data_IF_000175739555
#
_entry.id   IF_000175739555
#
_cell.length_a   1.000
_cell.length_b   1.000
_cell.length_c   1.000
_cell.angle_alpha   90.00
_cell.angle_beta   90.00
_cell.angle_gamma   90.00
#
_symmetry.space_group_name_H-M   'P 1'
#
loop_
_entity.id
_entity.type
_entity.pdbx_description
1 polymer ?
#
# COMPACT_ATOMS: atom_id res chain seq x y z
N UNK A 1 -39.40 4.52 25.67
CA UNK A 1 -38.05 4.24 25.65
C UNK A 1 -37.24 5.21 24.67
N UNK A 2 -37.22 6.13 25.11
CA UNK A 2 -36.54 6.99 24.10
C UNK A 2 -34.73 6.44 23.41
N UNK A 3 -34.43 5.73 22.61
CA UNK A 3 -33.04 5.40 22.52
C UNK A 3 -32.40 6.51 22.32
N UNK A 4 -31.46 6.61 23.47
CA UNK A 4 -30.66 7.87 23.00
C UNK A 4 -29.19 7.40 22.54
N UNK A 5 -29.36 8.36 20.76
CA UNK A 5 -28.98 8.27 20.24
C UNK A 5 -27.24 8.61 20.30
N UNK A 6 -26.05 7.34 19.91
CA UNK A 6 -24.59 7.99 21.04
C UNK A 6 -24.28 8.78 20.05
N UNK A 7 -23.67 10.14 19.96
CA UNK A 7 -23.00 11.03 19.18
C UNK A 7 -22.11 11.31 19.53
N UNK A 8 -21.06 11.81 18.56
CA UNK A 8 -20.01 12.31 18.59
C UNK A 8 -19.56 13.48 18.89
N UNK A 9 -18.28 14.09 19.07
CA UNK A 9 -17.81 15.39 18.93
C UNK A 9 -18.19 15.69 17.75
N UNK A 10 -18.29 17.69 17.64
CA UNK A 10 -18.02 17.90 16.32
C UNK A 10 -16.80 18.16 15.73
N UNK A 11 -16.85 17.83 14.71
CA UNK A 11 -14.98 17.61 13.87
C UNK A 11 -14.22 19.14 14.00
N UNK A 12 -15.11 19.91 13.76
CA UNK A 12 -14.84 21.52 14.21
C UNK A 12 -16.17 21.95 14.84
N UNK A 13 -15.71 22.75 15.72
CA UNK A 13 -17.05 23.66 16.51
C UNK A 13 -16.85 24.84 15.90
N UNK A 14 -16.16 26.03 15.59
CA UNK A 14 -16.11 26.72 14.91
C UNK A 14 -15.01 27.04 13.27
N UNK A 15 -15.29 28.36 12.34
CA UNK A 15 -15.06 28.21 11.17
C UNK A 15 -13.13 28.67 11.72
N UNK A 16 -12.77 28.98 12.83
CA UNK A 16 -11.74 29.43 13.20
C UNK A 16 -10.86 28.09 13.46
N UNK A 17 -11.47 27.19 14.14
CA UNK A 17 -10.94 25.73 14.55
C UNK A 17 -10.35 25.08 13.10
N UNK A 18 -11.27 25.20 12.19
CA UNK A 18 -11.01 24.36 10.17
C UNK A 18 -9.88 25.46 9.96
N UNK A 19 -10.12 26.61 10.43
CA UNK A 19 -8.99 27.51 9.44
C UNK A 19 -7.50 27.16 9.92
N UNK A 20 -7.39 27.07 11.05
CA UNK A 20 -6.31 26.90 11.97
C UNK A 20 -5.27 25.30 11.69
N UNK A 21 -6.35 24.69 11.55
CA UNK A 21 -5.98 22.90 11.39
C UNK A 21 -5.59 23.03 9.62
N UNK A 22 -6.73 23.63 8.68
CA UNK A 22 -5.88 23.98 7.11
C UNK A 22 -4.71 24.77 6.83
N UNK A 23 -4.53 25.87 8.03
CA UNK A 23 -3.03 26.32 8.06
C UNK A 23 -1.79 25.68 8.60
N UNK A 24 -2.43 24.55 9.32
CA UNK A 24 -1.18 23.52 9.90
C UNK A 24 -0.83 22.92 8.78
N UNK A 25 -1.73 22.42 8.61
CA UNK A 25 -1.70 21.32 7.39
C UNK A 25 -0.93 21.66 6.03
N UNK A 26 -1.01 23.27 5.70
CA UNK A 26 -1.00 23.41 5.00
C UNK A 26 0.70 24.10 4.07
N UNK A 27 1.55 23.48 6.01
CA UNK A 27 3.12 23.51 5.88
C UNK A 27 3.59 22.63 5.50
N UNK A 28 3.09 21.70 5.23
CA UNK A 28 4.17 20.25 4.60
C UNK A 28 3.77 19.74 3.27
N UNK A 29 3.98 21.36 2.67
CA UNK A 29 3.81 21.27 1.12
C UNK A 29 5.86 20.77 0.38
N UNK A 30 5.17 20.15 -0.97
CA UNK A 30 6.65 19.54 -1.45
C UNK A 30 7.05 20.63 -2.20
N UNK A 31 8.38 20.90 -2.23
CA UNK A 31 9.13 22.26 -3.31
C UNK A 31 8.30 21.55 -4.83
N UNK A 32 7.64 22.67 -5.45
CA UNK A 32 7.51 22.17 -7.12
C UNK A 32 8.06 23.32 -7.90
N UNK A 33 8.81 22.34 -8.66
CA UNK A 33 9.23 23.52 -9.91
C UNK A 33 8.51 23.27 -11.01
N UNK A 34 8.30 24.07 -12.04
CA UNK A 34 7.97 23.98 -13.02
C UNK A 34 8.77 23.18 -14.25
N UNK A 35 8.04 21.95 -14.54
CA UNK A 35 9.39 21.34 -15.63
C UNK A 35 9.69 21.88 -16.91
N UNK A 36 8.82 22.74 -17.15
CA UNK A 36 9.00 23.75 -18.91
C UNK A 36 10.46 24.42 -18.31
N UNK A 37 10.61 25.22 -17.12
CA UNK A 37 11.59 25.73 -16.72
C UNK A 37 12.66 24.89 -16.27
N UNK A 38 12.37 23.79 -15.53
CA UNK A 38 13.50 22.88 -14.92
C UNK A 38 15.00 22.84 -16.36
N UNK A 39 15.88 22.25 -15.45
CA UNK A 39 17.15 21.78 -16.84
C UNK A 39 18.18 20.65 -16.07
N UNK A 40 18.51 19.69 -16.49
CA UNK A 40 19.40 18.87 -15.61
C UNK A 40 18.77 17.96 -15.92
N UNK A 41 19.60 16.91 -14.35
CA UNK A 41 18.55 15.31 -14.33
C UNK A 41 17.91 15.31 -13.92
N UNK A 42 17.05 14.22 -14.09
CA UNK A 42 15.44 13.90 -13.37
C UNK A 42 15.36 12.36 -13.07
N UNK A 43 14.69 12.32 -12.06
CA UNK A 43 14.43 10.55 -11.45
C UNK A 43 12.77 10.29 -11.57
N UNK A 44 12.39 9.46 -11.98
CA UNK A 44 11.48 8.75 -12.22
C UNK A 44 10.89 7.68 -11.07
N UNK A 45 9.75 8.39 -10.57
CA UNK A 45 9.07 6.85 -9.40
C UNK A 45 7.73 6.68 -10.23
N UNK A 46 7.40 5.57 -10.57
CA UNK A 46 6.30 4.99 -10.51
C UNK A 46 5.73 3.90 -9.48
N UNK A 47 4.46 4.15 -8.91
CA UNK A 47 3.50 3.50 -8.23
C UNK A 47 2.23 2.73 -8.80
N UNK A 48 2.85 1.66 -8.80
CA UNK A 48 1.13 0.61 -9.97
C UNK A 48 0.47 0.00 -8.68
N UNK A 49 -0.39 0.42 -8.15
CA UNK A 49 -1.08 0.14 -7.48
C UNK A 49 -2.27 -0.94 -8.04
N UNK A 50 -3.03 -1.94 -7.30
CA UNK A 50 -3.86 -2.57 -7.86
C UNK A 50 -4.99 -1.93 -8.61
N UNK A 51 -5.52 -0.49 -7.92
CA UNK A 51 -6.42 0.10 -8.19
C UNK A 51 -6.13 1.34 -9.44
N UNK A 52 -5.21 2.59 -9.09
CA UNK A 52 -4.15 3.13 -9.25
C UNK A 52 -2.68 3.29 -9.88
N UNK A 53 -2.27 3.73 -10.71
CA UNK A 53 -1.20 4.12 -11.29
C UNK A 53 -0.96 5.52 -10.67
N UNK A 54 0.10 5.60 -10.46
CA UNK A 54 0.89 7.09 -10.27
C UNK A 54 2.16 6.93 -10.64
N UNK A 55 3.04 8.11 -11.22
CA UNK A 55 4.02 8.67 -11.50
C UNK A 55 4.39 9.99 -11.00
N UNK A 56 5.81 10.07 -10.59
CA UNK A 56 6.19 11.45 -9.93
C UNK A 56 8.10 11.63 -10.53
N UNK A 57 8.23 12.77 -11.25
CA UNK A 57 9.15 13.08 -11.78
C UNK A 57 9.80 14.45 -10.76
N UNK A 58 10.97 14.01 -10.28
CA UNK A 58 12.15 14.33 -9.62
C UNK A 58 12.99 15.27 -9.96
N UNK A 59 13.45 16.50 -9.45
CA UNK A 59 15.00 17.15 -9.80
C UNK A 59 16.19 16.26 -8.81
N UNK A 60 16.93 17.09 -9.12
CA UNK A 60 18.05 16.33 -8.16
C UNK A 60 17.90 16.88 -6.68
N UNK A 61 17.51 18.22 -6.74
CA UNK A 61 17.45 18.62 -5.10
C UNK A 61 16.20 17.67 -4.40
N UNK A 62 15.28 16.70 -5.36
CA UNK A 62 14.12 15.73 -4.55
C UNK A 62 12.81 16.83 -5.11
N UNK A 63 12.83 18.13 -5.69
CA UNK A 63 11.92 19.16 -5.96
C UNK A 63 10.63 18.12 -6.99
N UNK A 64 9.44 18.33 -7.44
CA UNK A 64 8.52 17.44 -7.96
C UNK A 64 8.24 18.71 -8.92
N UNK A 65 9.19 18.09 -10.21
CA UNK A 65 8.69 18.57 -11.32
C UNK A 65 7.44 18.02 -11.95
N UNK A 66 6.98 17.09 -12.30
CA UNK A 66 5.66 16.63 -12.96
C UNK A 66 4.87 15.17 -11.74
N UNK A 67 3.96 15.60 -11.71
CA UNK A 67 2.94 13.83 -11.43
C UNK A 67 1.64 13.45 -12.16
N UNK A 68 2.05 12.44 -12.22
CA UNK A 68 0.63 11.91 -13.07
C UNK A 68 -0.08 10.74 -11.99
N UNK A 69 -1.52 10.93 -12.04
CA UNK A 69 -2.51 9.53 -11.00
C UNK A 69 -3.56 9.49 -12.06
N UNK A 70 -3.85 7.67 -12.04
CA UNK A 70 -5.21 8.04 -13.01
C UNK A 70 -5.34 6.03 -12.43
N UNK A 71 -6.62 5.84 -12.95
CA UNK A 71 -7.50 4.82 -12.49
C UNK A 71 -6.85 3.44 -13.88
N UNK A 72 -6.09 2.31 -13.17
CA UNK A 72 -5.93 1.17 -14.34
C UNK A 72 -6.63 0.81 -14.97
N UNK A 73 -7.70 0.74 -14.88
CA UNK A 73 -9.32 0.29 -15.67
C UNK A 73 -8.70 -1.21 -15.59
N UNK A 74 -8.42 -2.07 -14.83
CA UNK A 74 -7.65 -3.54 -14.96
C UNK A 74 -6.28 -3.17 -15.80
N UNK A 75 -5.79 -2.40 -16.33
CA UNK A 75 -4.28 -2.23 -17.07
C UNK A 75 -3.15 -1.68 -16.10
N UNK A 76 -2.57 -2.19 -15.36
CA UNK A 76 -1.54 -1.18 -14.62
C UNK A 76 -0.11 -1.14 -15.99
N UNK A 77 0.15 -1.93 -16.68
CA UNK A 77 0.87 -1.77 -17.63
C UNK A 77 0.96 -0.49 -18.56
N UNK A 78 -0.45 -0.64 -19.38
CA UNK A 78 -0.84 0.32 -20.39
C UNK A 78 -1.21 1.76 -19.82
N UNK A 79 -1.67 1.75 -18.23
CA UNK A 79 -1.51 3.16 -17.39
C UNK A 79 0.02 3.31 -16.89
N UNK A 80 0.78 2.89 -17.09
CA UNK A 80 2.29 2.74 -16.50
C UNK A 80 2.92 3.62 -17.81
N UNK A 81 3.08 2.98 -18.88
CA UNK A 81 2.90 3.56 -20.22
C UNK A 81 2.73 4.78 -20.75
N UNK A 82 1.31 5.06 -20.43
CA UNK A 82 0.52 5.92 -20.53
C UNK A 82 1.39 7.44 -19.79
N UNK A 83 1.52 7.81 -18.75
CA UNK A 83 2.35 8.14 -17.59
C UNK A 83 3.72 8.67 -18.50
N UNK A 84 4.66 7.57 -18.74
CA UNK A 84 5.58 7.61 -18.82
C UNK A 84 5.27 8.79 -20.52
N UNK A 85 4.81 8.47 -21.32
CA UNK A 85 4.42 9.26 -22.42
C UNK A 85 4.13 10.40 -21.99
N UNK A 86 2.96 10.90 -21.18
CA UNK A 86 2.02 12.09 -20.69
C UNK A 86 3.59 12.88 -20.01
N UNK A 87 4.75 12.18 -19.23
CA UNK A 87 5.62 13.03 -18.75
C UNK A 87 6.71 13.30 -19.93
N UNK A 88 6.83 12.52 -20.69
CA UNK A 88 7.91 12.95 -22.26
C UNK A 88 7.50 14.11 -22.78
N UNK A 89 5.83 13.93 -23.14
CA UNK A 89 5.12 15.02 -23.98
C UNK A 89 5.48 16.45 -23.49
N UNK A 90 5.77 16.56 -22.04
CA UNK A 90 6.06 17.68 -21.43
C UNK A 90 7.80 17.94 -21.28
N UNK A 91 8.68 16.86 -21.33
CA UNK A 91 9.87 17.02 -21.10
C UNK A 91 10.38 18.10 -21.74
N UNK A 92 11.17 18.81 -21.33
CA UNK A 92 11.49 19.97 -22.14
C UNK A 92 12.90 19.68 -23.14
N UNK A 93 13.69 20.29 -23.72
CA UNK A 93 15.07 19.96 -24.03
C UNK A 93 16.26 20.25 -23.17
N UNK A 94 16.93 19.52 -22.71
CA UNK A 94 17.75 19.67 -21.54
C UNK A 94 17.36 18.90 -19.96
N UNK A 95 16.58 18.33 -20.44
CA UNK A 95 16.11 17.33 -19.13
C UNK A 95 16.11 16.06 -19.34
N UNK A 96 16.59 15.37 -18.88
CA UNK A 96 17.16 13.98 -18.75
C UNK A 96 16.35 12.94 -17.67
N UNK A 97 15.71 12.16 -18.11
CA UNK A 97 15.53 10.75 -16.73
C UNK A 97 16.68 9.74 -16.71
N UNK A 98 17.56 10.12 -15.86
CA UNK A 98 18.67 9.60 -15.79
C UNK A 98 18.34 8.21 -14.93
N UNK A 99 17.63 7.79 -13.82
CA UNK A 99 17.14 7.34 -13.38
C UNK A 99 15.59 6.88 -13.27
N UNK A 100 15.17 5.49 -13.16
CA UNK A 100 13.74 5.21 -12.66
C UNK A 100 13.93 3.99 -11.88
N UNK A 101 12.76 4.03 -10.58
CA UNK A 101 12.36 3.17 -10.20
C UNK A 101 10.91 2.90 -10.18
N UNK A 102 10.33 1.75 -9.88
CA UNK A 102 9.21 1.10 -9.53
C UNK A 102 8.83 0.31 -8.16
N UNK A 103 7.73 0.32 -7.77
CA UNK A 103 6.86 0.34 -6.63
C UNK A 103 5.47 -0.16 -6.79
N UNK A 104 4.94 -0.55 -5.71
CA UNK A 104 3.46 -0.86 -5.81
C UNK A 104 3.22 -2.31 -6.14
N UNK A 105 2.28 -2.79 -6.12
CA UNK A 105 1.82 -4.60 -6.68
C UNK A 105 2.39 -4.59 -8.18
N UNK A 106 2.19 -3.73 -8.79
CA UNK A 106 3.08 -4.19 -10.21
C UNK A 106 4.28 -4.11 -10.87
N UNK A 107 4.85 -3.44 -9.18
CA UNK A 107 6.72 -3.29 -9.56
C UNK A 107 7.28 -4.00 -10.41
N UNK A 108 7.29 -5.51 -10.17
CA UNK A 108 7.85 -6.20 -10.51
C UNK A 108 7.82 -6.15 -12.67
N UNK A 109 6.54 -6.25 -13.04
CA UNK A 109 5.34 -6.40 -14.13
C UNK A 109 5.88 -4.69 -14.76
N UNK A 110 5.99 -3.92 -14.27
CA UNK A 110 6.70 -2.72 -14.67
C UNK A 110 8.45 -2.24 -14.90
N UNK A 111 8.96 -2.79 -14.10
CA UNK A 111 9.99 -3.10 -14.02
C UNK A 111 10.82 -3.60 -15.52
N UNK A 112 9.98 -4.86 -15.58
CA UNK A 112 10.40 -5.99 -16.32
C UNK A 112 9.82 -5.75 -17.75
N UNK A 113 8.61 -4.99 -18.15
CA UNK A 113 8.57 -4.37 -19.58
C UNK A 113 8.92 -3.71 -19.90
N UNK A 114 9.14 -2.39 -18.79
CA UNK A 114 9.91 -0.68 -18.81
C UNK A 114 10.98 -0.87 -18.90
N UNK A 115 11.69 -1.75 -18.78
CA UNK A 115 13.77 -2.26 -18.27
C UNK A 115 13.41 -1.31 -16.93
N UNK A 116 12.93 -0.75 -16.32
CA UNK A 116 13.58 0.47 -14.86
C UNK A 116 14.48 -0.64 -14.65
N UNK A 117 15.22 1.09 -13.68
CA UNK A 117 16.64 0.75 -13.08
C UNK A 117 16.30 -0.16 -11.69
N UNK A 118 15.48 0.15 -10.76
CA UNK A 118 15.39 0.10 -9.79
C UNK A 118 13.83 -0.93 -9.34
N UNK A 119 13.47 -1.56 -8.66
CA UNK A 119 12.01 -2.02 -8.16
C UNK A 119 12.76 -2.41 -6.87
N UNK A 120 11.41 -1.61 -5.77
CA UNK A 120 11.27 -1.39 -4.77
C UNK A 120 9.90 -1.77 -4.01
N UNK A 121 10.39 -2.69 -2.33
CA UNK A 121 9.04 -2.76 -1.58
C UNK A 121 8.18 -1.35 -1.65
N UNK A 122 6.95 -1.89 -2.03
CA UNK A 122 5.97 -0.29 -1.77
C UNK A 122 5.84 0.27 -0.09
N UNK A 123 6.83 -0.20 1.10
CA UNK A 123 6.44 -0.13 2.14
C UNK A 123 7.75 0.88 2.53
N UNK A 124 8.63 0.77 1.27
CA UNK A 124 10.29 1.15 1.51
C UNK A 124 10.16 2.74 0.72
N UNK A 125 9.09 2.54 -0.25
CA UNK A 125 8.91 4.17 -0.95
C UNK A 125 8.29 4.40 -0.19
N UNK A 126 6.94 4.27 0.46
CA UNK A 126 6.74 5.55 1.12
C UNK A 126 7.31 5.72 2.55
N UNK A 127 7.57 4.85 3.46
CA UNK A 127 8.88 5.81 4.23
C UNK A 127 9.92 6.55 3.39
N UNK A 128 10.38 6.36 2.38
CA UNK A 128 11.05 7.48 1.54
C UNK A 128 10.73 8.91 1.74
N UNK A 129 9.20 8.73 1.21
CA UNK A 129 8.27 10.13 1.06
C UNK A 129 8.35 10.49 2.00
N UNK A 130 7.33 9.50 3.31
CA UNK A 130 7.53 10.36 5.15
C UNK A 130 8.59 11.00 5.30
N UNK A 131 10.05 10.18 5.27
CA UNK A 131 11.03 10.56 5.62
C UNK A 131 11.64 12.08 4.84
N UNK A 132 11.00 12.12 3.84
CA UNK A 132 11.21 13.75 2.91
C UNK A 132 10.32 14.92 4.16
N UNK A 133 9.20 14.81 4.27
CA UNK A 133 8.24 15.81 5.20
C UNK A 133 9.08 15.73 6.78
N UNK A 134 8.82 14.11 7.23
CA UNK A 134 9.20 14.09 8.61
C UNK A 134 10.35 13.45 8.99
N UNK A 135 11.67 13.81 8.84
CA UNK A 135 12.75 12.97 8.86
C UNK A 135 12.79 11.72 10.24
N UNK A 136 12.15 12.29 11.61
CA UNK A 136 12.18 11.44 12.62
C UNK A 136 10.60 10.58 12.45
N UNK A 137 9.90 10.29 11.53
CA UNK A 137 8.57 9.95 11.18
C UNK A 137 8.75 8.43 12.12
N UNK A 138 8.09 8.10 13.28
CA UNK A 138 7.52 7.41 14.06
C UNK A 138 6.69 6.28 13.42
N UNK A 139 5.76 6.98 12.48
CA UNK A 139 4.71 6.22 12.39
C UNK A 139 3.99 6.56 11.15
N UNK A 140 3.51 5.97 9.77
CA UNK A 140 3.44 5.88 8.36
C UNK A 140 1.73 5.23 8.47
N UNK A 141 0.60 6.03 8.36
CA UNK A 141 -0.60 5.88 8.03
C UNK A 141 -0.87 5.85 7.12
N UNK A 142 -0.77 4.74 6.06
CA UNK A 142 -1.29 4.90 4.40
C UNK A 142 -2.82 4.39 4.34
N UNK A 143 -3.93 4.97 4.11
CA UNK A 143 -5.14 5.09 3.23
C UNK A 143 -5.26 5.16 2.58
N UNK A 144 -5.69 3.94 1.79
CA UNK A 144 -5.64 3.91 -0.29
C UNK A 144 -7.52 4.33 -0.02
N UNK A 145 -7.41 3.74 -1.60
CA UNK A 145 -9.06 3.44 -2.08
C UNK A 145 -10.35 2.01 -1.71
N UNK A 146 -8.78 1.15 -1.04
CA UNK A 146 -9.11 -0.17 -0.86
C UNK A 146 -8.22 -0.93 -0.07
N UNK A 147 -7.59 -0.17 0.35
CA UNK A 147 -6.29 -1.33 0.95
C UNK A 147 -5.65 -0.17 2.29
N UNK A 148 -4.98 -0.56 3.41
CA UNK A 148 -4.59 0.44 4.23
C UNK A 148 -3.13 0.04 4.72
N UNK A 149 -2.10 0.66 4.71
CA UNK A 149 -1.38 -0.13 5.90
C UNK A 149 -0.72 0.92 6.83
N UNK A 150 -0.24 0.45 8.00
CA UNK A 150 0.49 0.63 9.07
C UNK A 150 1.65 0.52 9.41
N UNK A 151 2.63 1.88 8.93
CA UNK A 151 3.97 1.05 8.83
C UNK A 151 4.82 1.93 10.14
N UNK A 152 5.51 1.25 11.36
CA UNK A 152 6.08 1.68 12.28
C UNK A 152 7.40 1.47 11.97
N UNK A 153 8.26 2.61 12.34
CA UNK A 153 9.77 3.02 12.32
C UNK A 153 10.08 3.14 13.45
N UNK A 154 11.38 2.47 13.32
CA UNK A 154 12.81 2.12 14.44
C UNK A 154 13.85 2.24 14.13
N UNK A 155 14.20 3.78 14.53
CA UNK A 155 15.76 3.78 14.23
C UNK A 155 16.12 3.69 12.71
N UNK A 156 15.38 4.73 12.05
CA UNK A 156 15.30 4.95 10.45
C UNK A 156 15.05 3.66 9.86
N UNK A 157 14.45 2.59 10.41
CA UNK A 157 14.21 1.44 9.51
C UNK A 157 12.70 1.01 9.99
N UNK A 158 11.80 0.49 9.04
CA UNK A 158 11.02 -0.13 9.05
C UNK A 158 11.20 -1.28 10.11
N UNK A 159 10.42 -1.49 11.25
CA UNK A 159 10.13 -1.88 12.24
C UNK A 159 9.13 -3.12 11.91
N UNK A 160 7.92 -2.73 11.60
CA UNK A 160 6.69 -3.53 11.70
C UNK A 160 5.54 -3.13 10.63
N UNK A 161 4.87 -3.63 9.84
CA UNK A 161 3.98 -3.35 9.11
C UNK A 161 2.67 -4.45 9.10
N UNK A 162 1.59 -3.25 9.24
CA UNK A 162 0.14 -4.03 9.50
C UNK A 162 -0.56 -3.77 8.18
N UNK A 163 -0.88 -4.49 7.60
CA UNK A 163 -1.49 -4.57 6.31
C UNK A 163 -2.98 -5.05 6.23
N UNK A 164 -4.00 -4.04 5.39
CA UNK A 164 -5.45 -4.38 5.35
C UNK A 164 -5.75 -4.12 3.95
N UNK A 165 -5.81 -6.05 3.17
CA UNK A 165 -6.20 -5.56 1.64
C UNK A 165 -7.38 -6.49 1.33
N UNK A 166 -8.13 -6.62 2.64
CA UNK A 166 -9.32 -7.73 2.67
C UNK A 166 -10.33 -7.31 2.87
N UNK A 167 -10.49 -5.97 3.54
CA UNK A 167 -11.42 -5.65 3.91
C UNK A 167 -11.44 -3.67 3.84
N UNK A 168 -12.47 -3.19 3.08
CA UNK A 168 -12.27 -2.13 2.62
C UNK A 168 -13.16 -0.79 3.87
N UNK A 169 -13.83 -1.19 4.86
CA UNK A 169 -14.10 -0.61 5.74
C UNK A 169 -14.09 0.18 6.34
N UNK A 170 -11.96 0.60 6.43
CA UNK A 170 -11.14 1.42 6.59
C UNK A 170 -10.66 1.95 5.83
N UNK A 171 -11.07 1.95 4.35
CA UNK A 171 -10.29 2.36 3.27
C UNK A 171 -11.73 3.60 2.61
N UNK A 172 -10.62 4.50 2.03
CA UNK A 172 -11.80 5.35 1.16
C UNK A 172 -13.12 5.20 0.09
N UNK A 173 -12.68 3.67 -0.35
CA UNK A 173 -13.94 3.01 -1.23
C UNK A 173 -15.39 3.06 -0.33
N UNK A 174 -15.14 3.16 1.02
CA UNK A 174 -16.34 2.59 2.48
C UNK A 174 -17.02 4.41 2.16
N UNK A 175 -16.52 5.17 2.30
CA UNK A 175 -16.98 6.81 2.17
C UNK A 175 -17.65 6.89 0.78
N UNK A 176 -16.87 6.57 -0.27
CA UNK A 176 -17.23 6.82 -1.31
C UNK A 176 -18.64 6.07 -1.86
N UNK A 177 -18.86 4.78 -1.44
CA UNK A 177 -20.08 3.56 -1.04
C UNK A 177 -21.39 4.68 -0.55
N UNK A 178 -21.05 5.28 0.14
CA UNK A 178 -22.26 6.18 1.23
C UNK A 178 -22.44 7.26 0.15
N UNK A 179 -21.54 8.02 0.23
CA UNK A 179 -21.68 9.32 -0.42
C UNK A 179 -22.34 9.30 -2.04
N UNK A 180 -22.01 7.92 -2.67
CA UNK A 180 -23.02 7.26 -3.86
C UNK A 180 -24.04 7.34 -3.67
N UNK A 181 -24.48 6.59 -2.83
CA UNK A 181 -25.81 6.08 -1.97
C UNK A 181 -27.08 7.13 -1.43
N UNK A 182 -25.81 8.07 -1.13
CA UNK A 182 -26.56 9.46 -0.68
C UNK A 182 -26.92 10.64 -1.44
N UNK A 183 -26.51 10.11 -2.83
CA UNK A 183 -26.48 11.36 -4.05
C UNK A 183 -25.30 12.38 -3.64
N UNK A 184 -24.36 12.09 -3.66
CA UNK A 184 -23.47 13.15 -3.00
C UNK A 184 -22.08 12.92 -3.54
N UNK A 185 -21.31 13.97 -4.32
CA UNK A 185 -19.92 13.43 -4.79
C UNK A 185 -18.95 13.48 -3.59
N UNK A 186 -18.06 12.87 -3.84
CA UNK A 186 -17.34 12.51 -2.55
C UNK A 186 -16.52 13.87 -1.87
N UNK A 187 -16.18 14.58 -2.58
CA UNK A 187 -15.83 16.05 -2.38
C UNK A 187 -17.36 16.79 -1.08
N UNK A 188 -18.31 16.77 -2.10
CA UNK A 188 -19.36 17.60 -1.14
C UNK A 188 -19.81 16.89 0.36
N UNK A 189 -19.68 15.48 0.02
CA UNK A 189 -20.07 14.48 1.60
C UNK A 189 -19.08 14.52 2.12
N UNK A 190 -17.47 15.39 1.85
CA UNK A 190 -16.69 15.14 2.69
C UNK A 190 -16.63 16.62 3.48
N UNK A 191 -16.92 17.82 2.89
CA UNK A 191 -17.37 19.17 2.99
C UNK A 191 -17.93 19.00 4.29
N UNK A 192 -19.58 18.27 3.81
CA UNK A 192 -20.55 18.52 4.33
C UNK A 192 -20.50 17.81 6.00
N UNK A 193 -19.14 17.03 6.27
CA UNK A 193 -18.84 16.36 7.42
C UNK A 193 -18.43 17.62 8.39
N UNK A 194 -17.72 18.45 7.86
CA UNK A 194 -16.81 19.51 8.57
C UNK A 194 -17.51 20.03 9.64
N UNK A 195 -18.75 20.87 9.70
CA UNK A 195 -19.46 21.23 10.92
C UNK A 195 -20.44 20.70 11.18
N UNK A 196 -20.54 19.63 10.72
CA UNK A 196 -22.20 18.58 11.40
C UNK A 196 -22.09 18.94 13.09
N UNK A 197 -23.09 19.19 13.22
CA UNK A 197 -23.43 19.36 14.81
C UNK A 197 -23.64 18.16 15.65
N UNK A 198 -24.44 17.30 15.27
CA UNK A 198 -24.28 16.17 16.04
C UNK A 198 -23.99 14.79 15.25
N UNK A 199 -22.72 14.77 15.10
CA UNK A 199 -22.16 13.73 14.31
C UNK A 199 -22.41 12.12 15.49
N UNK A 200 -23.05 11.43 13.87
CA UNK A 200 -23.61 10.15 14.40
C UNK A 200 -22.42 9.05 15.09
N UNK A 201 -22.64 8.05 16.15
CA UNK A 201 -21.87 7.19 16.08
C UNK A 201 -22.34 5.82 15.71
N UNK A 202 -21.93 5.74 14.37
CA UNK A 202 -22.39 4.44 13.30
C UNK A 202 -21.32 3.25 13.86
N UNK A 203 -20.46 3.26 14.48
CA UNK A 203 -19.76 2.18 15.16
C UNK A 203 -18.65 1.32 14.26
N UNK A 204 -17.98 0.19 14.56
CA UNK A 204 -17.23 -0.07 13.60
C UNK A 204 -17.79 -1.30 13.14
N UNK A 205 -18.71 -1.42 11.91
CA UNK A 205 -18.61 -2.19 10.82
C UNK A 205 -18.33 -2.31 9.44
N UNK A 206 -18.00 -3.36 9.27
CA UNK A 206 -17.82 -3.64 7.33
C UNK A 206 -19.21 -2.77 6.66
N UNK A 207 -18.66 -2.16 5.68
CA UNK A 207 -19.83 -1.71 4.43
C UNK A 207 -21.14 -2.27 4.49
N UNK A 208 -21.31 -3.44 4.76
CA UNK A 208 -22.83 -4.51 4.46
C UNK A 208 -23.63 -3.77 6.09
N UNK A 209 -22.95 -4.34 6.62
CA UNK A 209 -23.89 -3.76 8.04
C UNK A 209 -23.94 -2.35 8.32
N UNK A 210 -22.96 -1.67 8.16
CA UNK A 210 -23.18 -0.34 8.27
C UNK A 210 -24.11 0.23 7.73
N UNK A 211 -24.65 -0.29 6.27
CA UNK A 211 -25.90 0.28 5.37
C UNK A 211 -26.98 0.24 6.59
N UNK A 212 -27.13 -0.70 7.31
CA UNK A 212 -28.45 -1.15 8.14
C UNK A 212 -28.03 0.31 9.58
N UNK A 213 -27.30 0.66 9.83
CA UNK A 213 -27.05 1.95 10.87
C UNK A 213 -27.35 3.25 9.91
N UNK A 214 -26.86 3.37 9.25
CA UNK A 214 -26.80 4.78 8.33
C UNK A 214 -28.56 4.84 8.17
N UNK A 215 -29.01 3.05 7.50
CA UNK A 215 -30.56 3.78 7.52
C UNK A 215 -31.17 4.32 8.64
N UNK A 216 -30.92 3.28 9.49
CA UNK A 216 -31.26 3.72 10.77
C UNK A 216 -31.08 5.32 11.40
N UNK A 217 -30.16 5.69 11.10
CA UNK A 217 -29.94 6.95 11.63
C UNK A 217 -30.74 7.81 10.91
N UNK A 218 -30.65 7.81 9.59
CA UNK A 218 -31.65 8.73 8.79
C UNK A 218 -33.10 8.51 9.04
N UNK A 219 -33.72 7.09 9.93
CA UNK A 219 -34.80 7.24 10.62
C UNK A 219 -35.22 7.84 11.12
N UNK A 220 -34.00 8.00 12.61
CA UNK A 220 -34.06 8.96 13.46
C UNK A 220 -33.35 10.48 13.47
N UNK A 221 -33.88 11.14 12.09
CA UNK A 221 -33.42 12.16 11.58
C UNK A 221 -32.35 13.07 11.59
N UNK A 222 -31.40 12.05 11.25
CA UNK A 222 -29.60 11.98 11.08
C UNK A 222 -29.61 13.07 10.37
N UNK A 223 -29.07 14.12 9.92
CA UNK A 223 -28.55 14.84 8.68
C UNK A 223 -27.78 14.23 7.83
N UNK A 224 -27.30 14.50 6.56
CA UNK A 224 -26.23 14.02 5.85
C UNK A 224 -25.24 14.56 6.48
N UNK A 225 -24.87 15.64 6.76
CA UNK A 225 -23.73 16.37 7.75
C UNK A 225 -23.68 15.36 8.73
N UNK A 226 -24.39 15.05 9.35
CA UNK A 226 -23.81 14.05 10.53
C UNK A 226 -24.17 12.76 10.48
N UNK A 227 -23.95 12.43 9.21
CA UNK A 227 -23.96 10.54 8.99
C UNK A 227 -22.84 10.58 8.29
N UNK A 228 -22.26 11.72 7.22
CA UNK A 228 -20.64 11.82 6.99
C UNK A 228 -19.73 12.07 7.77
N UNK A 229 -19.78 12.82 9.02
CA UNK A 229 -19.25 12.48 10.07
C UNK A 229 -19.03 11.70 10.80
N UNK A 230 -19.86 10.48 11.15
CA UNK A 230 -20.23 9.41 11.37
C UNK A 230 -19.23 8.66 10.60
N UNK A 231 -19.19 8.49 9.73
CA UNK A 231 -18.47 7.57 8.66
C UNK A 231 -17.13 7.97 8.77
N UNK A 232 -16.70 9.17 8.68
CA UNK A 232 -15.37 9.53 8.76
C UNK A 232 -14.63 8.97 10.43
N UNK A 233 -15.04 9.24 11.28
CA UNK A 233 -15.17 8.63 12.29
C UNK A 233 -14.83 7.27 12.19
N UNK A 234 -15.83 6.34 12.05
CA UNK A 234 -15.89 4.77 11.52
C UNK A 234 -14.63 4.40 10.69
N UNK A 235 -14.43 5.57 9.53
CA UNK A 235 -13.32 4.96 8.79
C UNK A 235 -11.88 4.96 9.98
N UNK A 236 -11.81 5.87 10.50
CA UNK A 236 -10.65 5.87 11.20
C UNK A 236 -10.56 4.87 12.29
N UNK A 237 -11.83 4.56 13.20
CA UNK A 237 -12.56 3.55 14.51
C UNK A 237 -12.40 2.27 13.68
N UNK A 238 -12.40 1.81 12.42
CA UNK A 238 -11.97 0.49 11.84
C UNK A 238 -10.98 0.38 11.35
N UNK A 239 -10.08 1.28 11.05
CA UNK A 239 -8.43 1.16 10.22
C UNK A 239 -7.97 1.14 12.03
N UNK A 240 -8.25 1.53 12.95
CA UNK A 240 -7.15 1.80 14.16
C UNK A 240 -7.56 0.43 15.03
N UNK A 241 -8.53 0.65 15.42
CA UNK A 241 -8.83 -0.86 16.42
C UNK A 241 -9.36 -2.21 15.76
N UNK A 242 -9.50 -2.02 14.61
CA UNK A 242 -9.80 -3.58 13.67
C UNK A 242 -9.05 -4.05 13.28
N UNK A 243 -8.13 -2.92 12.35
CA UNK A 243 -7.08 -3.60 10.99
C UNK A 243 -5.27 -3.39 12.55
N UNK A 244 -5.37 -2.48 12.74
CA UNK A 244 -4.32 -2.26 13.38
C UNK A 244 -4.10 -2.48 15.00
N UNK A 245 -5.28 -2.59 15.43
CA UNK A 245 -5.62 -3.20 16.94
C UNK A 245 -5.02 -2.61 17.74
N UNK A 246 -4.93 -1.25 17.74
CA UNK A 246 -3.99 -0.30 19.07
C UNK A 246 -4.88 0.09 19.95
N UNK A 247 -4.68 -0.45 21.30
CA UNK A 247 -4.88 -0.15 22.64
C UNK A 247 -4.39 1.47 23.29
N UNK A 248 -4.00 1.81 22.82
CA UNK A 248 -3.47 3.16 23.34
C UNK A 248 -2.85 3.86 22.20
N UNK A 249 -3.56 4.86 22.14
CA UNK A 249 -3.00 6.37 21.42
C UNK A 249 -1.36 6.61 21.40
N UNK A 250 -0.41 6.41 22.43
CA UNK A 250 0.99 6.25 22.32
C UNK A 250 1.54 4.66 21.85
N UNK A 251 0.60 4.47 21.31
CA UNK A 251 1.53 2.98 19.90
C UNK A 251 1.96 4.05 19.27
N UNK A 252 0.97 4.75 18.49
CA UNK A 252 1.88 5.50 17.19
C UNK A 252 2.80 6.19 17.31
N UNK A 253 3.69 6.43 18.38
CA UNK A 253 4.81 7.47 18.21
C UNK A 253 4.21 8.70 18.40
N UNK A 254 4.95 10.04 18.30
CA UNK A 254 5.22 11.78 18.70
C UNK A 254 4.64 12.05 17.23
N UNK A 255 5.59 11.19 16.30
CA UNK A 255 5.56 11.67 14.69
C UNK A 255 5.19 11.11 13.74
N UNK A 256 3.55 11.08 13.54
CA UNK A 256 2.89 10.28 13.07
C UNK A 256 2.94 11.58 10.97
N UNK A 257 3.09 10.27 10.25
CA UNK A 257 2.92 10.77 8.76
C UNK A 257 1.84 10.15 8.00
N UNK A 258 0.68 10.94 7.78
CA UNK A 258 -0.47 10.30 6.94
C UNK A 258 -0.57 10.30 5.37
N UNK A 259 -0.87 9.76 4.88
CA UNK A 259 -1.33 9.34 3.48
C UNK A 259 -1.93 8.64 2.23
N UNK A 260 -1.99 8.98 1.60
CA UNK A 260 -3.09 7.78 0.59
C UNK A 260 -4.09 8.88 0.19
N UNK A 261 -4.96 8.45 -0.76
CA UNK A 261 -5.43 9.28 -1.22
C UNK A 261 -7.09 9.75 -0.03
N UNK A 262 -7.41 8.79 0.96
CA UNK A 262 -8.51 8.84 1.85
C UNK A 262 -8.52 10.09 2.68
N UNK A 263 -6.74 10.27 3.11
CA UNK A 263 -6.50 11.72 3.67
C UNK A 263 -6.63 12.78 3.34
N UNK A 264 -7.02 13.03 2.09
CA UNK A 264 -7.54 14.37 1.61
C UNK A 264 -9.33 15.17 1.91
N UNK A 265 -9.72 14.14 2.41
CA UNK A 265 -11.01 14.40 2.98
C UNK A 265 -10.67 14.74 4.92
N UNK A 266 -10.47 16.20 4.81
CA UNK A 266 -10.05 16.60 5.88
C UNK A 266 -10.83 16.40 7.30
N UNK A 267 -12.29 15.92 6.65
CA UNK A 267 -13.32 15.27 7.85
C UNK A 267 -12.63 13.87 8.31
N UNK A 268 -12.06 13.11 7.31
CA UNK A 268 -11.25 11.73 7.96
C UNK A 268 -10.06 12.11 8.79
N UNK A 269 -9.08 12.77 8.18
CA UNK A 269 -7.95 13.46 8.86
C UNK A 269 -8.32 14.19 10.32
N UNK A 270 -9.32 14.90 10.52
CA UNK A 270 -9.78 15.92 11.76
C UNK A 270 -10.08 14.43 12.41
N UNK A 271 -11.04 13.40 12.35
CA UNK A 271 -11.51 12.50 12.90
C UNK A 271 -10.00 11.53 13.57
N UNK A 272 -9.08 10.92 13.05
CA UNK A 272 -8.03 10.24 13.06
C UNK A 272 -7.23 11.62 14.09
N UNK A 273 -7.43 12.43 14.37
CA UNK A 273 -6.78 13.85 15.28
C UNK A 273 -7.26 13.41 16.23
N UNK A 274 -8.48 13.55 16.53
CA UNK A 274 -9.49 13.67 17.63
C UNK A 274 -9.47 12.01 18.06
N UNK A 275 -8.97 11.04 17.41
CA UNK A 275 -9.23 9.48 17.88
C UNK A 275 -7.67 9.47 18.59
N UNK A 276 -6.60 9.19 18.07
CA UNK A 276 -4.83 9.09 18.26
C UNK A 276 -4.67 10.22 19.41
N UNK A 277 -4.95 11.44 19.31
CA UNK A 277 -4.37 12.66 20.08
C UNK A 277 -3.43 13.31 19.78
N UNK A 278 -2.94 12.34 18.56
CA UNK A 278 -1.80 12.84 18.04
C UNK A 278 -2.31 13.77 16.57
N UNK A 279 -1.51 15.08 16.66
CA UNK A 279 -1.23 15.57 15.41
C UNK A 279 -0.46 15.23 14.80
N UNK A 280 -1.06 15.04 13.23
CA UNK A 280 -0.18 14.35 11.94
C UNK A 280 0.44 15.32 10.92
N UNK A 281 1.31 14.81 10.30
CA UNK A 281 1.60 15.32 9.24
C UNK A 281 0.95 14.75 7.99
N UNK A 282 0.27 15.62 7.35
CA UNK A 282 -0.11 15.29 6.00
C UNK A 282 0.48 16.03 4.49
N UNK A 283 1.43 15.02 3.92
CA UNK A 283 2.21 15.92 2.87
C UNK A 283 0.82 16.39 1.49
N UNK A 284 1.14 17.62 0.98
CA UNK A 284 0.26 17.89 -0.27
C UNK A 284 -0.14 17.04 -0.81
N UNK A 285 1.36 15.98 -1.30
CA UNK A 285 1.12 14.95 -2.05
C UNK A 285 0.66 13.62 -1.69
N UNK A 286 0.06 13.55 -0.33
CA UNK A 286 -0.33 12.12 0.15
C UNK A 286 -1.12 11.20 -0.40
N UNK A 287 -1.77 11.31 -1.73
CA UNK A 287 -1.88 10.35 -2.88
C UNK A 287 -0.95 9.96 -3.98
N UNK A 288 0.09 10.26 -4.20
CA UNK A 288 1.40 9.88 -4.87
C UNK A 288 2.53 9.67 -4.10
N UNK A 289 2.47 9.57 -2.37
CA UNK A 289 3.72 9.22 -1.95
C UNK A 289 4.72 8.04 -2.58
N UNK A 290 4.01 6.99 -2.51
CA UNK A 290 4.37 5.99 -2.96
C UNK A 290 5.23 6.09 -4.47
N UNK A 291 4.41 6.99 -5.46
CA UNK A 291 5.75 7.02 -6.73
C UNK A 291 6.96 8.64 -6.35
N UNK A 292 6.43 9.21 -5.39
CA UNK A 292 7.47 10.60 -5.20
C UNK A 292 8.38 9.70 -4.29
N UNK A 293 8.39 8.98 -3.12
CA UNK A 293 8.86 8.09 -2.90
C UNK A 293 9.96 6.94 -3.28
N UNK A 294 9.90 6.17 -4.73
CA UNK A 294 10.08 5.39 -5.83
C UNK A 294 10.96 6.26 -6.14
N UNK A 295 10.89 8.03 -6.52
CA UNK A 295 11.74 8.59 -7.36
C UNK A 295 12.82 9.45 -6.85
N UNK A 296 12.44 9.03 -5.30
CA UNK A 296 14.24 9.23 -3.89
C UNK A 296 14.81 8.72 -4.37
N UNK A 297 14.72 7.32 -3.99
CA UNK A 297 14.85 6.05 -4.44
C UNK A 297 15.87 6.46 -5.45
N UNK A 298 15.53 5.82 -6.41
CA UNK A 298 15.79 6.87 -7.74
C UNK A 298 16.79 7.38 -7.88
N UNK A 299 16.87 8.58 -7.26
CA UNK A 299 18.10 9.55 -7.57
C UNK A 299 19.09 9.01 -6.05
N UNK A 300 18.72 8.74 -5.12
CA UNK A 300 19.63 8.40 -4.48
C UNK A 300 20.56 7.13 -4.99
N UNK A 301 19.96 5.78 -5.31
CA UNK A 301 20.72 4.71 -6.33
C UNK A 301 21.21 5.27 -7.33
N UNK A 302 21.06 6.02 -8.48
CA UNK A 302 21.53 6.36 -9.40
C UNK A 302 23.28 6.61 -9.82
N UNK A 303 23.89 7.00 -8.19
CA UNK A 303 25.66 7.14 -7.97
C UNK A 303 26.24 6.99 -9.77
N UNK A 304 25.35 7.75 -11.15
CA UNK A 304 26.36 7.97 -12.18
C UNK A 304 26.07 6.47 -12.96
N UNK A 305 25.38 5.91 -12.70
CA UNK A 305 25.19 4.50 -13.02
C UNK A 305 24.25 5.10 -14.89
N UNK A 306 24.16 4.33 -15.97
CA UNK A 306 23.17 4.68 -17.59
C UNK A 306 21.65 4.00 -17.25
N UNK A 307 20.70 4.68 -17.35
CA UNK A 307 19.50 4.01 -17.05
C UNK A 307 19.49 3.19 -17.95
N UNK A 308 18.86 1.98 -17.77
CA UNK A 308 18.58 0.95 -19.02
C UNK A 308 16.87 1.40 -18.94
N UNK A 309 16.05 1.99 -18.60
CA UNK A 309 15.02 2.13 -19.58
C UNK A 309 14.77 2.38 -20.78
N UNK A 310 13.94 1.63 -21.13
CA UNK A 310 13.62 1.80 -22.87
C UNK A 310 13.12 4.01 -23.07
N UNK A 311 13.97 4.10 -24.17
CA UNK A 311 13.58 5.58 -24.65
C UNK A 311 12.01 5.49 -25.04
N UNK A 312 11.59 6.60 -25.02
CA UNK A 312 10.41 6.84 -25.65
C UNK A 312 9.85 6.11 -26.85
N UNK A 313 10.81 6.21 -28.41
CA UNK A 313 10.56 5.56 -29.40
C UNK A 313 10.23 4.25 -28.77
N UNK A 314 10.87 3.42 -28.57
CA UNK A 314 10.61 2.26 -27.88
C UNK A 314 9.52 1.79 -27.09
N UNK A 315 9.27 2.37 -26.49
CA UNK A 315 7.83 2.92 -25.55
C UNK A 315 6.81 2.85 -26.57
N UNK A 316 6.81 3.79 -27.83
CA UNK A 316 5.82 3.75 -28.60
C UNK A 316 5.39 3.03 -29.31
N UNK A 317 7.10 1.92 -29.98
CA UNK A 317 6.05 0.99 -30.53
C UNK A 317 6.39 -0.39 -29.84
N UNK A 318 6.10 -0.08 -28.45
CA UNK A 318 5.69 -1.51 -27.79
C UNK A 318 4.79 -2.06 -28.17
N UNK A 319 4.48 -3.24 -28.43
CA UNK A 319 3.67 -4.31 -28.24
C UNK A 319 3.76 -5.46 -27.23
N UNK A 320 2.80 -5.65 -26.40
CA UNK A 320 2.65 -6.57 -25.45
C UNK A 320 0.55 -7.44 -25.81
N UNK A 321 1.49 -8.77 -25.29
CA UNK A 321 0.69 -9.76 -24.96
C UNK A 321 0.28 -10.82 -23.81
N UNK A 322 -0.85 -11.00 -23.32
CA UNK A 322 -1.03 -11.88 -22.10
C UNK A 322 -1.39 -12.80 -22.57
N UNK A 323 -0.90 -13.93 -21.29
CA UNK A 323 -1.59 -15.32 -21.90
C UNK A 323 -1.85 -16.12 -20.62
N UNK A 324 -2.65 -16.92 -20.57
CA UNK A 324 -2.48 -17.92 -19.43
C UNK A 324 -1.94 -19.15 -19.64
N UNK A 325 -1.32 -19.92 -19.04
CA UNK A 325 -1.02 -21.12 -18.91
C UNK A 325 -0.91 -21.58 -17.16
N UNK A 326 -1.37 -23.09 -17.77
CA UNK A 326 -0.97 -24.12 -15.92
C UNK A 326 0.62 -24.49 -16.05
N UNK A 327 1.40 -24.09 -14.85
CA UNK A 327 2.25 -24.39 -14.32
C UNK A 327 2.25 -26.42 -14.16
N UNK A 328 3.02 -27.25 -14.91
CA UNK A 328 3.38 -28.47 -14.99
C UNK A 328 4.29 -29.19 -14.04
N UNK A 329 4.74 -27.83 -13.13
CA UNK A 329 6.56 -28.78 -12.25
C UNK A 329 5.83 -29.26 -11.40
N UNK A 330 4.71 -29.41 -10.55
CA UNK A 330 4.26 -30.26 -9.08
C UNK A 330 2.35 -30.28 -9.16
N UNK A 331 2.26 -30.79 -7.90
CA UNK A 331 0.89 -30.81 -7.79
C UNK A 331 -0.02 -29.71 -7.82
N UNK A 332 0.49 -28.68 -7.67
CA UNK A 332 0.06 -27.17 -7.38
C UNK A 332 -0.81 -26.70 -8.77
N UNK A 333 -0.15 -27.23 -9.64
CA UNK A 333 -1.06 -26.87 -10.70
C UNK A 333 -1.25 -25.25 -11.24
N UNK A 334 -0.36 -24.45 -10.64
CA UNK A 334 -0.49 -23.14 -10.52
C UNK A 334 -1.06 -22.19 -11.75
N UNK A 335 -1.84 -21.62 -11.90
CA UNK A 335 -1.86 -20.71 -13.16
C UNK A 335 -0.96 -19.24 -12.97
N UNK A 336 -0.49 -19.46 -14.22
CA UNK A 336 0.20 -18.55 -14.70
C UNK A 336 0.04 -16.96 -15.58
N UNK A 337 0.69 -16.36 -15.26
CA UNK A 337 -0.02 -15.28 -16.67
C UNK A 337 1.41 -15.03 -16.90
N UNK A 338 1.40 -15.28 -18.18
CA UNK A 338 2.75 -14.70 -19.47
C UNK A 338 2.64 -13.60 -20.01
N UNK A 339 3.26 -12.72 -19.69
CA UNK A 339 3.56 -11.12 -20.48
C UNK A 339 4.31 -11.20 -21.59
N UNK A 340 4.17 -11.32 -22.62
CA UNK A 340 5.10 -11.15 -23.83
C UNK A 340 5.78 -9.92 -24.21
N UNK A 341 6.70 -9.52 -23.97
CA UNK A 341 6.97 -7.85 -24.70
C UNK A 341 7.48 -7.77 -26.15
N UNK A 342 7.76 -6.59 -26.44
CA UNK A 342 8.87 -6.86 -27.85
C UNK A 342 9.88 -7.31 -27.81
N UNK A 343 10.72 -7.71 -29.01
CA UNK A 343 12.29 -8.05 -28.75
C UNK A 343 12.34 -9.81 -28.11
N UNK A 344 10.91 -10.23 -27.72
CA UNK A 344 11.26 -11.81 -26.98
C UNK A 344 11.68 -11.67 -25.44
N UNK A 345 11.51 -10.22 -24.94
CA UNK A 345 11.27 -10.31 -22.85
C UNK A 345 9.79 -10.95 -22.55
N UNK A 346 9.43 -11.37 -21.68
CA UNK A 346 8.36 -12.09 -20.85
C UNK A 346 8.94 -12.12 -19.41
N UNK A 347 7.42 -11.54 -19.20
CA UNK A 347 7.15 -11.62 -17.40
C UNK A 347 6.26 -12.54 -16.93
N UNK A 348 6.50 -13.54 -16.30
CA UNK A 348 5.19 -14.73 -15.97
C UNK A 348 5.26 -14.43 -14.42
N UNK A 349 4.02 -14.57 -14.16
CA UNK A 349 3.91 -14.27 -12.64
C UNK A 349 2.23 -15.42 -12.67
N UNK A 350 1.86 -15.33 -11.04
CA UNK A 350 0.98 -15.96 -10.57
C UNK A 350 2.12 -17.93 -10.11
N UNK A 351 2.96 -17.86 -10.54
CA UNK A 351 3.91 -19.09 -9.41
C UNK A 351 4.14 -18.74 -8.04
N UNK A 352 4.23 -19.81 -7.50
CA UNK A 352 4.16 -19.91 -6.21
C UNK A 352 5.53 -20.33 -6.16
N UNK A 353 6.68 -20.64 -7.26
CA UNK A 353 8.07 -20.90 -6.95
C UNK A 353 8.95 -20.65 -8.21
N UNK A 354 10.07 -20.73 -8.32
CA UNK A 354 11.10 -20.68 -9.19
C UNK A 354 10.86 -21.48 -10.67
N UNK A 355 10.23 -22.48 -10.23
CA UNK A 355 10.23 -23.49 -11.28
C UNK A 355 8.69 -23.12 -12.58
N UNK A 356 7.67 -22.55 -11.74
CA UNK A 356 6.62 -21.85 -12.76
C UNK A 356 7.10 -20.57 -13.61
N UNK A 357 8.26 -20.30 -13.65
CA UNK A 357 8.85 -19.03 -14.42
C UNK A 357 10.10 -19.56 -15.09
N UNK A 358 9.99 -21.04 -15.14
CA UNK A 358 11.58 -22.16 -15.91
C UNK A 358 12.80 -21.90 -15.34
N UNK A 359 13.16 -20.49 -14.35
CA UNK A 359 14.26 -20.77 -14.09
C UNK A 359 14.59 -22.61 -13.25
N UNK A 360 15.45 -22.90 -14.34
CA UNK A 360 16.22 -24.21 -12.74
C UNK A 360 16.86 -24.05 -12.20
N UNK A 361 16.48 -24.52 -10.93
CA UNK A 361 17.58 -24.12 -9.87
C UNK A 361 19.05 -24.41 -10.01
N UNK A 362 19.11 -22.75 -10.26
CA UNK A 362 21.17 -23.06 -9.67
C UNK A 362 21.23 -24.02 -9.08
N UNK A 363 21.83 -25.13 -9.25
CA UNK A 363 22.88 -26.12 -7.97
C UNK A 363 23.68 -25.25 -7.64
N UNK A 364 23.18 -24.75 -6.78
CA UNK A 364 24.19 -23.88 -5.67
C UNK A 364 24.37 -24.74 -5.04
N UNK A 365 25.44 -24.67 -4.38
CA UNK A 365 25.86 -26.04 -3.15
C UNK A 365 25.88 -25.40 -2.18
N UNK A 366 24.08 -24.91 -1.89
CA UNK A 366 23.79 -24.63 -0.41
C UNK A 366 23.72 -25.70 -0.31
N UNK A 367 23.66 -26.37 1.07
CA UNK A 367 23.13 -27.59 1.91
C UNK A 367 21.60 -27.30 1.62
N UNK A 368 20.87 -28.23 1.55
CA UNK A 368 19.44 -28.59 1.98
C UNK A 368 19.16 -28.83 2.96
N UNK A 369 18.79 -27.79 3.92
CA UNK A 369 18.62 -27.56 5.31
C UNK A 369 17.31 -28.59 5.57
N UNK A 370 16.34 -28.36 4.79
CA UNK A 370 14.81 -29.39 4.80
C UNK A 370 15.35 -30.78 4.64
N UNK A 371 16.27 -31.55 3.77
CA UNK A 371 16.22 -32.65 3.25
C UNK A 371 17.44 -33.21 4.51
N UNK A 372 18.14 -32.02 5.20
CA UNK A 372 18.95 -32.69 6.64
C UNK A 372 18.51 -32.74 7.43
N UNK A 373 17.25 -31.67 8.03
CA UNK A 373 16.28 -31.62 8.72
C UNK A 373 15.45 -33.61 8.77
N UNK A 374 14.68 -33.28 7.76
CA UNK A 374 13.88 -34.59 7.49
C UNK A 374 14.69 -36.06 7.56
N UNK A 375 16.04 -36.01 7.65
CA UNK A 375 16.63 -37.03 7.62
C UNK A 375 16.95 -37.53 8.83
N UNK A 376 17.65 -36.11 9.72
CA UNK A 376 17.94 -35.93 11.00
C UNK A 376 16.27 -36.63 11.90
N UNK A 377 15.17 -36.17 11.55
CA UNK A 377 14.34 -36.68 12.42
C UNK A 377 13.81 -38.13 12.24
N UNK A 378 13.55 -38.73 10.67
CA UNK A 378 12.86 -39.97 10.69
C UNK A 378 13.72 -40.83 9.98
N UNK A 379 14.97 -40.75 10.09
CA UNK A 379 16.14 -41.82 9.67
C UNK A 379 16.63 -42.22 10.37
N UNK A 380 15.79 -43.05 11.41
CA UNK A 380 15.90 -44.28 12.03
C UNK A 380 15.42 -45.60 12.09
N UNK A 381 16.51 -46.71 12.79
CA UNK A 381 16.14 -48.14 12.10
C UNK A 381 15.37 -48.12 13.68
N UNK A 382 14.50 -48.54 13.36
CA UNK A 382 13.14 -49.43 14.65
C UNK A 382 14.02 -50.67 15.39
N UNK A 383 14.00 -50.38 16.57
CA UNK A 383 14.79 -51.68 17.46
C UNK A 383 14.15 -52.76 16.97
N UNK A 384 14.54 -54.13 16.83
CA UNK A 384 13.64 -55.23 16.99
C UNK A 384 13.06 -55.49 18.00
N UNK A 385 12.19 -56.65 17.59
CA UNK A 385 11.29 -57.23 18.67
C UNK A 385 11.55 -57.38 19.92
N UNK A 386 12.95 -58.33 19.84
CA UNK A 386 13.97 -58.50 20.92
C UNK A 386 14.06 -57.68 21.79
N UNK A 387 14.53 -56.10 21.26
CA UNK A 387 14.76 -54.72 22.03
C UNK A 387 13.55 -53.82 22.20
N UNK A 388 12.31 -54.53 22.15
CA UNK A 388 11.74 -53.38 21.75
C UNK A 388 10.09 -53.90 23.13
N UNK A 389 10.52 -54.73 24.16
CA UNK A 389 9.22 -55.00 25.04
C UNK A 389 8.03 -54.62 25.58
N UNK A 390 8.06 -53.55 25.30
CA UNK A 390 6.84 -52.22 25.57
C UNK A 390 6.17 -52.61 23.97
N UNK A 391 6.65 -53.39 23.06
CA UNK A 391 5.62 -52.95 21.51
C UNK A 391 6.14 -51.87 20.69
N UNK A 392 5.18 -52.02 19.67
CA UNK A 392 5.45 -50.61 18.36
C UNK A 392 5.00 -49.47 18.83
N UNK A 393 4.87 -48.36 18.59
CA UNK A 393 4.28 -47.24 18.86
C UNK A 393 3.87 -46.30 16.99
N UNK A 394 3.26 -46.33 16.61
CA UNK A 394 3.40 -45.47 15.37
C UNK A 394 2.55 -44.17 15.56
N UNK A 395 3.96 -43.14 14.87
CA UNK A 395 3.65 -41.67 15.06
C UNK A 395 3.54 -41.58 13.56
N UNK A 396 2.51 -40.49 13.24
CA UNK A 396 2.12 -40.55 12.20
C UNK A 396 2.73 -38.84 12.32
N UNK A 397 3.31 -39.05 10.31
CA UNK A 397 4.25 -38.22 10.06
C UNK A 397 3.34 -36.50 9.84
N UNK A 398 3.14 -35.77 11.04
CA UNK A 398 2.24 -34.17 10.59
C UNK A 398 3.31 -33.63 11.63
N UNK A 399 3.01 -32.53 10.91
CA UNK A 399 3.40 -31.18 11.56
C UNK A 399 4.26 -31.31 12.98
N UNK A 400 3.16 -31.48 13.75
CA UNK A 400 3.56 -31.56 15.39
C UNK A 400 4.95 -32.68 15.94
N UNK A 401 5.27 -33.67 14.37
CA UNK A 401 6.59 -34.24 14.71
C UNK A 401 7.64 -33.88 15.22
N UNK A 402 7.52 -32.58 14.73
CA UNK A 402 8.97 -31.81 14.46
C UNK A 402 8.71 -31.62 15.63
N UNK A 403 7.85 -30.90 16.49
CA UNK A 403 7.72 -30.84 18.00
C UNK A 403 8.10 -31.76 19.14
N UNK A 404 7.49 -33.35 18.77
CA UNK A 404 7.24 -33.76 19.86
C UNK A 404 8.85 -34.99 20.15
N UNK A 405 9.74 -34.77 19.24
CA UNK A 405 10.96 -34.29 19.43
C UNK A 405 11.70 -33.71 20.26
N UNK A 406 11.09 -32.58 21.21
CA UNK A 406 11.66 -31.34 21.85
C UNK A 406 10.88 -32.34 23.27
N UNK A 407 9.80 -32.66 23.24
CA UNK A 407 9.18 -33.05 24.45
C UNK A 407 9.22 -34.67 25.15
N UNK A 408 9.51 -35.32 24.26
CA UNK A 408 10.13 -36.43 24.36
C UNK A 408 11.47 -37.11 25.11
N UNK A 409 12.30 -36.22 25.20
CA UNK A 409 13.23 -36.59 26.41
C UNK A 409 13.06 -36.52 27.84
N UNK A 410 11.91 -37.31 28.42
CA UNK A 410 11.55 -37.62 29.51
C UNK A 410 11.57 -38.89 29.89
#
# INVERSE_FOLDING_TARGET
MEFEVERLDPLFATTKDYEEFSARHAQHQVPVKDLATYRGKAFLGIDAGSTTTKAALVGEDGTLLHSFYHNNEGEPLGTAISAIKDIYDQLPEGVEIVHSCSTGYGEALIKSALMLDEGEVETVSHYYAASFFEPDVDCILDIGGQDMKCIKIKNQTVDSVQLNEACSSGCGSFIETFAKSLNYSVQDFAKAALFAKNPTDLGTRCTVFMNSNVKQAQKEGATVADISAGLAYSVIKNALFKVIKVTDAKEFGKKVVVQGGTFYNDAVLRSFEKISGCEAVRPDIAGIMGAFGAALIARERCKGKVTTMLGIDKINAMEYSTSLARCKGCTNNCLLTINKFSGGRQFISGNRCEKGIGKEKNKDNVPNLFAYKLKRIFDYEPLTEDKAPRGTVGIPRVLNMYCLLYTSDA
#
